data_IF_662399607343
#
_entry.id   IF_662399607343
#
_cell.length_a   1.000
_cell.length_b   1.000
_cell.length_c   1.000
_cell.angle_alpha   90.00
_cell.angle_beta   90.00
_cell.angle_gamma   90.00
#
_symmetry.space_group_name_H-M   'P 1'
#
loop_
_entity.id
_entity.type
_entity.pdbx_description
1 polymer ?
#
# COMPACT_ATOMS: atom_id res chain seq x y z
N UNK A 1 14.32 -0.95 17.80
CA UNK A 1 13.84 0.72 17.74
C UNK A 1 12.58 0.84 17.74
N UNK A 2 11.75 0.33 16.81
CA UNK A 2 10.04 0.92 17.29
C UNK A 2 9.62 0.01 18.44
N UNK A 3 10.20 -1.64 18.55
CA UNK A 3 9.79 -2.18 19.70
C UNK A 3 10.32 -0.95 21.05
N UNK A 4 11.51 -0.41 21.24
CA UNK A 4 11.90 0.46 21.93
C UNK A 4 11.50 1.44 22.47
N UNK A 5 10.50 2.15 21.58
CA UNK A 5 9.94 3.41 21.72
C UNK A 5 8.43 2.99 21.79
N UNK A 6 8.10 2.06 21.76
CA UNK A 6 6.69 1.02 22.27
C UNK A 6 6.83 1.00 23.49
N UNK A 7 7.82 0.85 24.05
CA UNK A 7 8.04 0.54 25.57
C UNK A 7 8.46 1.96 25.89
N UNK A 8 9.05 2.79 25.23
CA UNK A 8 9.35 4.47 26.42
C UNK A 8 7.99 4.93 26.40
N UNK A 9 6.91 4.77 25.22
CA UNK A 9 5.38 5.25 26.01
C UNK A 9 4.78 4.34 26.46
N UNK A 10 4.75 3.22 26.59
CA UNK A 10 4.27 2.52 27.84
C UNK A 10 4.94 2.41 29.19
N UNK A 11 5.77 3.34 29.20
CA UNK A 11 6.53 3.67 30.64
C UNK A 11 6.72 5.11 31.28
N UNK A 12 6.17 5.66 30.13
CA UNK A 12 5.82 7.62 30.26
C UNK A 12 4.48 7.84 30.55
N UNK A 13 3.85 7.18 29.57
CA UNK A 13 2.53 7.12 29.25
C UNK A 13 2.01 8.52 28.38
N UNK A 14 3.41 9.23 27.85
CA UNK A 14 3.22 9.62 26.62
C UNK A 14 3.80 9.76 25.18
N UNK A 15 2.40 10.52 23.99
CA UNK A 15 3.69 10.12 22.70
C UNK A 15 3.07 9.12 22.05
N UNK A 16 2.06 8.80 22.02
CA UNK A 16 1.76 7.46 21.67
C UNK A 16 0.65 8.24 20.66
N UNK A 17 0.61 7.50 19.18
CA UNK A 17 0.38 8.25 18.44
C UNK A 17 -1.01 7.66 17.49
N UNK A 18 -1.46 6.85 18.04
CA UNK A 18 -3.02 6.14 17.54
C UNK A 18 -4.09 5.75 18.65
N UNK A 19 -5.15 5.76 17.89
CA UNK A 19 -6.20 5.23 19.23
C UNK A 19 -6.92 6.93 19.82
N UNK A 20 -7.40 6.99 20.61
CA UNK A 20 -7.67 7.72 21.16
C UNK A 20 -7.23 9.28 21.14
N UNK A 21 -5.54 9.03 21.29
CA UNK A 21 -4.58 10.32 20.68
C UNK A 21 -4.67 10.83 19.74
N UNK A 22 -4.97 10.21 18.52
CA UNK A 22 -5.05 10.38 17.34
C UNK A 22 -6.59 11.44 16.80
N UNK A 23 -6.19 12.54 16.75
CA UNK A 23 -7.65 13.43 16.19
C UNK A 23 -7.80 13.35 15.08
N UNK A 24 -6.81 12.77 14.08
CA UNK A 24 -7.81 12.46 12.81
C UNK A 24 -7.67 10.88 12.18
N UNK A 25 -7.92 10.15 13.54
CA UNK A 25 -7.82 8.73 13.25
C UNK A 25 -9.45 8.22 13.21
N UNK A 26 -10.44 8.83 12.86
CA UNK A 26 -11.67 8.91 12.23
C UNK A 26 -12.03 7.54 11.61
N UNK A 27 -11.22 7.63 10.66
CA UNK A 27 -11.01 6.31 9.71
C UNK A 27 -10.47 5.15 9.91
N UNK A 28 -9.42 5.63 10.96
CA UNK A 28 -8.24 4.03 11.57
C UNK A 28 -9.31 3.32 11.79
N UNK A 29 -8.64 2.09 11.73
CA UNK A 29 -8.93 0.64 12.53
C UNK A 29 -8.77 0.36 14.08
N UNK A 30 -7.67 1.71 14.20
CA UNK A 30 -7.27 1.84 16.02
C UNK A 30 -8.20 3.06 16.71
N UNK A 31 -9.01 3.20 15.83
CA UNK A 31 -9.74 4.97 16.57
C UNK A 31 -10.59 4.52 18.20
N UNK A 32 -10.67 3.38 18.29
CA UNK A 32 -11.66 2.82 19.42
C UNK A 32 -10.33 2.50 20.81
N UNK A 33 -9.26 2.23 20.43
CA UNK A 33 -8.10 1.65 21.11
C UNK A 33 -7.73 2.80 22.33
N UNK A 34 -8.48 2.18 23.89
CA UNK A 34 -7.65 3.30 24.24
C UNK A 34 -6.01 3.61 24.76
N UNK A 35 -5.46 4.51 24.87
CA UNK A 35 -4.15 4.99 24.86
C UNK A 35 -3.43 3.90 25.80
N UNK A 36 -4.17 3.79 26.87
CA UNK A 36 -3.55 3.33 28.00
C UNK A 36 -2.96 1.70 27.77
N UNK A 37 -4.13 1.06 26.82
CA UNK A 37 -3.99 -0.22 26.67
C UNK A 37 -3.05 -0.33 25.12
N UNK A 38 -2.87 0.77 23.90
CA UNK A 38 -2.52 0.74 22.85
C UNK A 38 -1.34 0.51 23.04
N UNK A 39 -0.55 1.57 24.31
CA UNK A 39 1.18 1.27 24.24
C UNK A 39 1.72 0.13 24.91
N UNK A 40 1.39 -0.34 25.53
CA UNK A 40 1.69 -1.49 25.69
C UNK A 40 1.34 -3.16 25.54
N UNK A 41 0.32 -2.80 24.40
CA UNK A 41 0.18 -4.15 23.23
C UNK A 41 0.93 -3.71 21.93
N UNK A 42 1.57 -2.46 21.88
CA UNK A 42 2.09 -2.37 20.44
C UNK A 42 3.55 -3.10 21.43
N UNK A 43 4.33 -2.44 22.17
CA UNK A 43 5.39 -3.01 23.03
C UNK A 43 5.67 -4.32 22.88
N UNK A 44 4.79 -4.95 23.93
CA UNK A 44 4.69 -6.54 23.81
C UNK A 44 4.41 -7.64 22.29
N UNK A 45 4.05 -6.81 21.47
CA UNK A 45 3.75 -7.48 20.10
C UNK A 45 5.58 -7.14 19.45
N UNK A 46 5.70 -6.15 19.75
CA UNK A 46 6.90 -5.71 18.86
C UNK A 46 8.08 -6.41 19.30
N UNK A 47 8.21 -6.28 20.58
CA UNK A 47 9.12 -6.67 21.24
C UNK A 47 9.16 -8.17 21.09
N UNK A 48 8.00 -9.25 21.43
CA UNK A 48 7.93 -10.63 20.91
C UNK A 48 8.38 -10.84 19.57
N UNK A 49 7.66 -9.96 18.42
CA UNK A 49 8.40 -10.14 17.00
C UNK A 49 9.86 -9.96 16.82
N UNK A 50 10.34 -9.17 17.74
CA UNK A 50 11.97 -8.89 17.55
C UNK A 50 12.66 -10.26 18.29
N UNK A 51 12.18 -10.37 19.28
CA UNK A 51 12.90 -11.97 19.89
C UNK A 51 12.18 -13.00 18.27
N UNK A 52 11.51 -13.35 18.34
CA UNK A 52 11.06 -14.24 17.18
C UNK A 52 12.10 -14.16 15.74
N UNK A 53 11.99 -12.64 15.59
CA UNK A 53 12.88 -12.86 14.13
C UNK A 53 14.56 -12.84 14.56
N UNK A 54 15.12 -12.68 15.69
CA UNK A 54 16.29 -12.76 16.18
C UNK A 54 16.70 -14.29 16.00
N UNK A 55 15.49 -14.91 16.60
CA UNK A 55 15.37 -16.24 16.82
C UNK A 55 15.94 -16.86 15.33
N UNK A 56 14.87 -16.55 13.98
CA UNK A 56 14.59 -17.12 13.03
C UNK A 56 15.75 -16.46 11.98
N UNK A 57 16.71 -15.68 12.31
CA UNK A 57 18.06 -15.08 11.91
C UNK A 57 18.97 -15.91 12.12
N UNK A 58 18.92 -16.56 13.09
CA UNK A 58 20.18 -17.75 13.13
C UNK A 58 20.31 -19.22 12.37
N UNK A 59 21.31 -19.34 12.26
CA UNK A 59 21.52 -20.85 11.53
C UNK A 59 20.63 -21.87 12.60
N UNK A 60 19.59 -22.37 12.76
CA UNK A 60 18.73 -23.20 12.96
C UNK A 60 19.65 -24.50 13.28
N UNK A 61 19.94 -24.87 14.32
CA UNK A 61 20.62 -26.01 15.11
C UNK A 61 19.59 -27.46 14.95
N UNK A 62 18.30 -27.05 14.84
CA UNK A 62 17.32 -27.90 14.60
C UNK A 62 16.13 -27.40 13.78
N UNK A 63 15.84 -28.39 12.63
CA UNK A 63 14.68 -27.98 11.84
C UNK A 63 13.48 -27.45 12.73
N UNK A 64 12.64 -26.67 12.92
CA UNK A 64 11.50 -26.77 13.46
C UNK A 64 10.26 -27.04 12.03
N UNK A 65 9.73 -28.06 12.52
CA UNK A 65 8.90 -28.76 11.71
C UNK A 65 7.45 -29.06 12.56
N UNK A 66 6.51 -28.84 11.95
CA UNK A 66 5.67 -28.95 12.57
C UNK A 66 4.36 -27.78 13.19
N UNK A 67 3.45 -28.36 14.31
CA UNK A 67 3.27 -27.36 14.64
C UNK A 67 3.75 -25.90 15.04
N UNK A 68 5.12 -26.13 15.78
CA UNK A 68 6.17 -24.59 16.47
C UNK A 68 6.33 -23.92 14.84
N UNK A 69 6.71 -24.28 13.58
CA UNK A 69 6.58 -23.87 12.71
C UNK A 69 5.60 -23.18 12.45
N UNK A 70 4.41 -23.64 11.95
CA UNK A 70 3.12 -22.87 11.73
C UNK A 70 2.97 -21.78 12.68
N UNK A 71 3.12 -22.02 14.19
CA UNK A 71 2.53 -20.97 15.32
C UNK A 71 3.57 -19.52 15.00
N UNK A 72 4.68 -20.05 14.75
CA UNK A 72 5.83 -18.51 14.14
C UNK A 72 5.06 -18.11 13.02
N UNK A 73 5.26 -18.99 11.84
CA UNK A 73 4.70 -18.21 10.65
C UNK A 73 3.29 -17.42 11.36
N UNK A 74 2.20 -18.15 11.80
CA UNK A 74 1.01 -17.52 11.91
C UNK A 74 1.38 -16.39 12.42
N UNK A 75 2.00 -16.34 13.62
CA UNK A 75 2.11 -15.11 14.51
C UNK A 75 3.07 -13.98 13.76
N UNK A 76 3.97 -14.00 12.91
CA UNK A 76 4.83 -13.55 12.08
C UNK A 76 3.85 -12.31 11.12
N UNK A 77 3.30 -13.82 10.52
CA UNK A 77 2.36 -12.79 9.45
C UNK A 77 1.05 -12.30 9.67
N UNK A 78 0.67 -12.73 11.13
CA UNK A 78 -0.35 -11.46 11.87
C UNK A 78 0.49 -10.13 12.09
N UNK A 79 1.38 -10.66 12.90
CA UNK A 79 2.10 -9.43 13.10
C UNK A 79 1.99 -8.29 11.58
N UNK A 80 2.66 -9.04 10.22
CA UNK A 80 2.98 -8.14 9.36
C UNK A 80 1.82 -7.60 8.99
N UNK A 81 1.01 -8.05 8.70
CA UNK A 81 -0.69 -7.97 8.41
C UNK A 81 -1.11 -6.50 9.39
N UNK A 82 -1.51 -6.59 10.78
CA UNK A 82 -1.65 -5.92 11.59
C UNK A 82 -0.61 -4.66 11.38
N UNK A 83 0.77 -4.49 11.23
CA UNK A 83 1.51 -3.32 10.67
C UNK A 83 1.82 -2.91 8.98
N UNK A 84 1.08 -3.10 7.69
CA UNK A 84 0.68 -2.95 7.00
C UNK A 84 -0.72 -2.88 6.91
N UNK A 85 -1.84 -3.53 7.20
CA UNK A 85 -3.00 -3.12 7.21
C UNK A 85 -4.15 -2.99 8.33
N UNK A 86 -3.35 -2.99 9.44
CA UNK A 86 -4.21 -2.04 10.59
C UNK A 86 -3.83 -0.94 11.07
N UNK A 87 -2.42 -0.63 11.43
CA UNK A 87 -1.84 0.34 11.91
C UNK A 87 -2.22 1.68 10.89
N UNK A 88 -2.11 1.51 9.38
CA UNK A 88 -2.08 2.64 8.63
C UNK A 88 -3.53 2.91 8.55
N UNK A 89 -3.71 3.65 7.79
CA UNK A 89 -5.24 4.46 7.51
C UNK A 89 -5.31 4.96 5.93
N UNK A 90 -6.33 5.29 5.93
CA UNK A 90 -6.34 6.45 4.60
C UNK A 90 -5.99 7.55 4.64
N UNK A 91 -4.94 8.24 5.41
CA UNK A 91 -4.21 9.15 5.30
C UNK A 91 -2.70 9.11 4.24
N UNK A 92 -2.25 8.12 4.62
CA UNK A 92 -0.75 7.62 3.94
C UNK A 92 -1.73 7.23 2.75
N UNK A 93 -2.61 6.49 1.91
CA UNK A 93 -3.03 6.81 0.38
C UNK A 93 -3.24 8.48 -0.01
N UNK A 94 -4.33 9.28 0.94
CA UNK A 94 -3.87 10.72 0.39
C UNK A 94 -2.50 10.94 0.36
N UNK A 95 -1.76 11.38 1.11
CA UNK A 95 -0.38 11.85 1.25
C UNK A 95 0.18 11.02 -0.47
N UNK A 96 0.13 10.08 -0.30
CA UNK A 96 0.50 9.22 -1.81
C UNK A 96 -0.07 9.79 -3.04
N UNK A 97 -1.31 9.91 -3.01
CA UNK A 97 -2.14 10.69 -4.07
C UNK A 97 -1.55 12.31 -3.91
N UNK A 98 -1.25 13.01 -3.03
CA UNK A 98 -0.82 14.14 -2.92
C UNK A 98 0.55 14.64 -3.28
N UNK A 99 1.44 13.38 -3.11
CA UNK A 99 2.91 13.50 -3.11
C UNK A 99 3.53 14.23 -4.26
N UNK A 100 2.96 13.98 -5.81
CA UNK A 100 3.76 14.25 -6.85
C UNK A 100 3.40 15.98 -7.17
N UNK A 101 1.99 16.52 -6.63
CA UNK A 101 1.93 17.45 -6.61
C UNK A 101 2.67 18.52 -5.44
N UNK A 102 2.94 18.20 -4.40
CA UNK A 102 3.15 18.64 -3.10
C UNK A 102 5.15 18.75 -3.62
N UNK A 103 5.66 17.88 -3.89
CA UNK A 103 7.09 17.43 -4.63
C UNK A 103 7.18 18.60 -5.72
N UNK A 104 6.31 18.41 -6.77
CA UNK A 104 6.68 18.99 -7.84
C UNK A 104 6.51 20.66 -7.91
N UNK A 105 5.43 20.87 -6.73
CA UNK A 105 4.93 22.51 -6.51
C UNK A 105 6.02 23.29 -5.97
N UNK A 106 6.13 22.51 -4.69
CA UNK A 106 7.34 22.62 -3.58
C UNK A 106 8.62 23.92 -3.85
N UNK A 107 9.26 23.30 -4.94
CA UNK A 107 10.34 24.89 -5.49
C UNK A 107 9.52 26.18 -6.00
N UNK A 108 8.14 26.28 -5.82
CA UNK A 108 7.54 27.48 -6.79
C UNK A 108 6.70 27.83 -5.73
N UNK A 109 6.47 27.28 -4.40
CA UNK A 109 5.64 27.88 -3.09
C UNK A 109 4.20 27.22 -3.69
N UNK A 110 3.91 26.41 -3.93
CA UNK A 110 2.98 25.66 -4.66
C UNK A 110 2.68 24.32 -3.94
N UNK A 111 1.43 23.78 -3.77
CA UNK A 111 0.38 24.87 -2.86
C UNK A 111 0.98 25.48 -1.59
N UNK A 112 0.26 26.56 -1.36
CA UNK A 112 0.72 26.86 0.18
C UNK A 112 0.19 26.27 0.88
N UNK A 113 0.40 25.40 1.99
CA UNK A 113 0.27 24.36 2.63
C UNK A 113 1.06 24.69 3.90
N UNK A 114 0.75 24.12 5.13
CA UNK A 114 1.73 24.08 6.07
C UNK A 114 2.47 22.61 6.32
N UNK A 115 3.27 21.86 5.64
CA UNK A 115 3.75 20.88 5.57
C UNK A 115 3.89 20.38 7.11
N UNK A 116 4.06 20.75 7.96
CA UNK A 116 3.82 20.27 9.54
C UNK A 116 2.46 19.84 9.74
N UNK A 117 1.66 20.26 9.15
CA UNK A 117 -0.10 19.65 9.12
C UNK A 117 -0.01 18.75 8.48
N UNK A 118 0.92 18.10 7.56
CA UNK A 118 0.23 17.22 6.73
C UNK A 118 1.51 16.30 7.29
N UNK A 119 2.66 16.63 7.58
CA UNK A 119 3.79 15.39 8.07
C UNK A 119 3.38 15.36 9.46
N UNK A 120 2.35 14.80 9.98
CA UNK A 120 2.36 14.39 11.17
C UNK A 120 2.90 13.30 12.35
N UNK A 121 3.24 13.64 13.81
CA UNK A 121 3.81 12.03 14.03
C UNK A 121 3.05 11.04 13.87
N UNK A 122 1.68 10.93 14.04
CA UNK A 122 0.78 9.57 13.41
C UNK A 122 1.49 9.20 12.02
N UNK A 123 1.59 10.00 11.28
CA UNK A 123 1.51 9.47 9.94
C UNK A 123 3.13 9.07 9.79
N UNK A 124 4.44 9.70 10.48
CA UNK A 124 5.63 9.31 10.44
C UNK A 124 5.71 7.96 11.04
N UNK A 125 4.62 8.05 12.22
CA UNK A 125 4.72 6.44 12.62
C UNK A 125 4.02 5.32 11.99
N UNK A 126 2.69 5.32 11.08
CA UNK A 126 2.47 4.61 10.13
C UNK A 126 3.20 4.49 8.89
N UNK A 127 4.32 4.90 8.33
CA UNK A 127 5.02 4.95 7.80
C UNK A 127 6.56 4.07 8.17
N UNK A 128 6.61 4.11 9.19
CA UNK A 128 8.01 3.45 9.74
C UNK A 128 7.16 1.28 9.98
N UNK A 129 5.64 1.97 10.52
CA UNK A 129 5.30 0.51 10.53
C UNK A 129 4.94 -0.30 9.44
N UNK A 130 4.65 0.73 8.28
CA UNK A 130 4.43 -0.09 6.71
C UNK A 130 6.21 -0.39 6.29
N UNK A 131 6.87 0.54 6.51
CA UNK A 131 8.23 0.05 6.58
C UNK A 131 8.73 -1.34 7.25
N UNK A 132 8.28 -1.17 8.40
CA UNK A 132 9.04 -2.15 9.59
C UNK A 132 8.27 -3.78 8.83
N UNK A 133 7.24 -3.60 8.99
CA UNK A 133 5.64 -4.73 7.96
C UNK A 133 6.43 -5.40 7.09
N UNK A 134 6.96 -4.67 6.27
CA UNK A 134 7.55 -5.29 4.75
C UNK A 134 8.92 -5.45 4.97
N UNK A 135 9.82 -5.12 5.66
CA UNK A 135 11.06 -5.91 6.11
C UNK A 135 10.78 -6.86 6.84
N UNK A 136 9.79 -7.22 7.79
CA UNK A 136 9.48 -8.43 8.75
C UNK A 136 8.90 -9.51 7.59
N UNK A 137 7.84 -8.98 7.13
CA UNK A 137 7.74 -9.73 5.74
C UNK A 137 8.84 -10.40 4.55
N UNK A 138 9.45 -9.83 5.03
CA UNK A 138 11.00 -10.40 4.21
C UNK A 138 12.28 -11.08 4.53
N UNK A 139 11.33 -11.10 5.96
CA UNK A 139 12.46 -12.03 6.99
C UNK A 139 11.53 -13.49 7.25
N UNK A 140 10.33 -13.01 7.59
CA UNK A 140 9.39 -13.98 7.10
C UNK A 140 9.37 -15.08 6.19
N UNK A 141 9.38 -14.74 4.87
CA UNK A 141 9.73 -15.11 3.73
C UNK A 141 10.94 -16.27 4.04
N UNK A 142 11.97 -15.76 3.83
CA UNK A 142 13.20 -15.93 3.42
C UNK A 142 13.31 -17.22 4.79
N UNK A 143 12.89 -16.81 5.92
CA UNK A 143 12.45 -18.38 7.05
C UNK A 143 11.86 -19.35 6.81
N UNK A 144 10.54 -19.07 6.12
CA UNK A 144 9.64 -20.03 5.48
C UNK A 144 10.48 -20.41 4.24
N UNK A 145 10.88 -19.91 3.36
CA UNK A 145 12.11 -20.46 2.38
C UNK A 145 12.79 -21.67 2.94
N UNK A 146 13.50 -21.28 3.59
CA UNK A 146 14.82 -21.89 4.34
C UNK A 146 14.34 -22.95 5.10
N UNK A 147 13.17 -23.11 5.66
CA UNK A 147 12.61 -24.04 6.36
C UNK A 147 11.68 -24.97 5.61
N UNK A 148 11.14 -24.49 4.34
CA UNK A 148 10.92 -25.46 3.48
C UNK A 148 11.70 -26.82 2.68
N UNK A 149 13.03 -25.85 2.35
CA UNK A 149 14.41 -26.72 1.77
C UNK A 149 13.98 -26.13 0.29
N UNK A 150 13.03 -24.62 0.47
CA UNK A 150 13.24 -23.66 -1.52
C UNK A 150 14.42 -22.82 -0.80
N UNK A 151 14.63 -22.40 -2.01
CA UNK A 151 15.79 -21.57 -2.70
C UNK A 151 15.34 -20.35 -1.60
N UNK A 152 16.07 -20.07 -0.70
CA UNK A 152 16.06 -18.88 0.48
C UNK A 152 15.81 -16.97 -0.54
N UNK A 153 16.17 -17.08 -1.71
CA UNK A 153 16.56 -15.83 -2.58
C UNK A 153 15.14 -16.22 -3.47
N UNK A 154 14.71 -17.14 -4.15
CA UNK A 154 13.37 -16.77 -4.80
C UNK A 154 12.36 -17.44 -4.85
N UNK A 155 11.96 -18.34 -3.35
CA UNK A 155 11.12 -19.24 -3.13
C UNK A 155 11.19 -20.65 -3.50
N UNK A 156 12.19 -20.92 -4.93
CA UNK A 156 11.75 -21.97 -5.68
C UNK A 156 11.83 -23.12 -5.44
N UNK A 157 11.52 -24.78 -5.05
CA UNK A 157 11.52 -25.95 -4.82
C UNK A 157 11.36 -27.08 -5.77
N UNK A 158 11.82 -26.98 -7.13
CA UNK A 158 11.70 -27.92 -7.87
C UNK A 158 10.20 -28.33 -8.05
N UNK A 159 9.51 -28.52 -7.35
CA UNK A 159 7.86 -28.50 -7.55
C UNK A 159 7.20 -27.17 -8.04
N UNK A 160 7.04 -27.13 -9.61
CA UNK A 160 6.04 -26.32 -10.47
C UNK A 160 5.17 -26.08 -10.02
N UNK A 161 4.96 -24.97 -9.62
CA UNK A 161 3.17 -24.81 -9.27
C UNK A 161 2.52 -24.05 -10.33
N UNK A 162 1.89 -24.76 -11.13
CA UNK A 162 1.61 -23.95 -11.98
C UNK A 162 0.56 -23.01 -12.33
N UNK A 163 -0.43 -22.37 -11.63
CA UNK A 163 -0.46 -20.67 -11.16
C UNK A 163 0.70 -20.05 -11.24
N UNK A 164 1.89 -20.36 -11.02
CA UNK A 164 3.12 -19.23 -10.41
C UNK A 164 4.03 -19.77 -12.17
N UNK A 165 3.59 -20.23 -13.03
CA UNK A 165 4.04 -20.08 -13.93
C UNK A 165 4.23 -18.97 -15.27
N UNK A 166 4.91 -18.76 -15.67
CA UNK A 166 5.04 -17.07 -16.55
C UNK A 166 3.96 -17.34 -17.52
N UNK A 167 3.15 -18.68 -18.37
CA UNK A 167 2.45 -18.21 -18.66
C UNK A 167 0.86 -18.45 -18.34
N UNK A 168 0.47 -19.11 -17.06
CA UNK A 168 -0.83 -18.66 -16.26
C UNK A 168 -0.70 -17.17 -15.44
N UNK A 169 0.71 -16.63 -14.87
CA UNK A 169 0.70 -15.51 -14.59
C UNK A 169 0.29 -14.44 -15.81
N UNK A 170 0.49 -14.82 -16.86
CA UNK A 170 0.20 -13.45 -17.94
C UNK A 170 -1.04 -13.59 -18.51
N UNK A 171 -2.22 -14.92 -18.10
CA UNK A 171 -3.47 -14.93 -18.26
C UNK A 171 -4.17 -14.24 -17.27
N UNK A 172 -4.18 -14.83 -15.83
CA UNK A 172 -4.91 -13.98 -15.12
C UNK A 172 -4.24 -12.53 -14.77
N UNK A 173 -2.89 -12.42 -14.80
CA UNK A 173 -2.23 -10.93 -14.18
C UNK A 173 -2.93 -9.86 -15.59
N UNK A 174 -3.20 -10.56 -16.83
CA UNK A 174 -3.81 -9.48 -17.15
C UNK A 174 -4.84 -8.85 -16.99
N UNK A 175 -5.80 -9.42 -17.18
CA UNK A 175 -7.33 -9.25 -16.08
C UNK A 175 -7.21 -8.37 -14.81
N UNK A 176 -6.33 -8.83 -13.81
CA UNK A 176 -5.97 -8.04 -12.69
C UNK A 176 -5.56 -6.60 -12.82
N UNK A 177 -4.52 -6.47 -14.24
CA UNK A 177 -3.73 -5.35 -14.25
C UNK A 177 -5.43 -4.33 -15.25
N UNK A 178 -6.19 -4.86 -15.85
CA UNK A 178 -7.30 -3.93 -16.29
C UNK A 178 -7.76 -3.37 -15.43
N UNK A 179 -8.02 -4.58 -14.83
CA UNK A 179 -8.82 -3.85 -13.30
C UNK A 179 -8.50 -2.92 -12.91
N UNK A 180 -7.18 -3.34 -12.11
CA UNK A 180 -6.48 -2.29 -11.27
C UNK A 180 -6.36 -1.10 -12.40
N UNK A 181 -6.24 -1.31 -13.26
CA UNK A 181 -5.98 1.04 -14.23
C UNK A 181 -7.64 1.13 -14.37
N UNK A 182 -8.73 0.51 -14.36
CA UNK A 182 -9.99 0.64 -14.93
C UNK A 182 -10.49 1.41 -13.55
N UNK A 183 -10.20 1.08 -12.11
CA UNK A 183 -10.97 1.57 -10.94
C UNK A 183 -10.16 3.60 -11.07
N UNK A 184 -8.94 3.66 -11.01
CA UNK A 184 -8.46 4.79 -10.92
C UNK A 184 -8.87 5.57 -11.99
N UNK A 185 -9.13 5.13 -13.20
CA UNK A 185 -10.12 5.92 -14.14
C UNK A 185 -11.33 6.34 -14.35
N UNK A 186 -12.32 5.27 -13.49
CA UNK A 186 -13.59 5.62 -13.18
C UNK A 186 -13.49 6.68 -11.68
N UNK A 187 -12.71 6.84 -10.93
CA UNK A 187 -12.04 8.25 -10.23
C UNK A 187 -12.13 9.32 -11.24
N UNK A 188 -11.01 9.27 -11.99
CA UNK A 188 -10.37 10.75 -12.35
C UNK A 188 -11.63 10.62 -13.43
N UNK A 189 -12.56 10.31 -13.92
CA UNK A 189 -13.64 10.69 -14.49
C UNK A 189 -14.61 11.72 -13.73
N UNK A 190 -15.03 11.02 -12.78
CA UNK A 190 -15.96 12.08 -11.51
C UNK A 190 -14.83 13.22 -11.27
N UNK A 191 -13.73 13.37 -11.15
CA UNK A 191 -12.85 14.35 -10.73
C UNK A 191 -12.53 15.41 -12.21
N UNK A 192 -13.07 15.08 -13.47
CA UNK A 192 -13.21 15.49 -14.57
C UNK A 192 -14.22 16.36 -14.83
N UNK A 193 -15.29 15.17 -14.41
CA UNK A 193 -16.74 15.56 -14.51
C UNK A 193 -17.10 17.21 -13.56
N UNK A 194 -15.98 16.85 -12.39
CA UNK A 194 -16.56 18.11 -11.42
C UNK A 194 -16.07 19.32 -11.87
N UNK A 195 -14.83 19.23 -12.27
CA UNK A 195 -13.80 20.50 -13.24
C UNK A 195 -14.72 20.58 -14.87
N UNK A 196 -15.47 20.21 -15.51
CA UNK A 196 -16.20 20.50 -16.24
C UNK A 196 -17.65 21.03 -16.14
N UNK A 197 -17.91 20.55 -14.96
CA UNK A 197 -19.26 21.71 -14.43
C UNK A 197 -18.82 22.47 -14.15
N UNK A 198 -18.21 22.97 -13.40
CA UNK A 198 -17.02 24.30 -12.93
C UNK A 198 -16.81 25.08 -14.00
N UNK A 199 -16.09 24.75 -14.95
CA UNK A 199 -15.84 25.70 -16.49
C UNK A 199 -17.21 26.21 -16.94
N UNK A 200 -18.33 24.99 -16.88
CA UNK A 200 -19.85 25.53 -17.66
C UNK A 200 -20.64 26.09 -16.66
N UNK A 201 -20.40 26.74 -15.53
CA UNK A 201 -21.14 27.43 -14.90
C UNK A 201 -22.31 26.80 -14.14
N UNK A 202 -22.43 25.36 -14.36
CA UNK A 202 -23.46 24.40 -13.27
C UNK A 202 -23.14 24.68 -12.26
N UNK A 203 -23.48 25.68 -11.45
CA UNK A 203 -23.32 25.41 -9.95
C UNK A 203 -24.71 25.37 -9.73
N UNK A 204 -25.62 24.61 -9.85
CA UNK A 204 -26.55 23.64 -8.86
C UNK A 204 -26.27 23.96 -7.57
N UNK A 205 -26.63 24.72 -6.54
CA UNK A 205 -26.71 25.30 -5.46
C UNK A 205 -25.59 23.90 -4.16
N UNK A 206 -25.51 22.88 -4.69
CA UNK A 206 -24.33 21.60 -4.01
C UNK A 206 -23.21 21.81 -4.45
N UNK A 207 -22.71 23.16 -4.63
CA UNK A 207 -20.93 23.97 -4.97
C UNK A 207 -20.87 24.83 -4.27
N UNK A 208 -21.66 25.85 -3.32
CA UNK A 208 -21.55 26.22 -2.08
C UNK A 208 -21.09 25.60 -1.06
N UNK A 209 -20.67 24.59 -1.14
CA UNK A 209 -20.23 23.76 0.52
C UNK A 209 -18.76 23.43 0.06
N UNK A 210 -17.94 23.96 -0.92
CA UNK A 210 -16.79 23.86 -1.39
C UNK A 210 -16.06 25.06 -2.07
N UNK A 211 -16.02 26.12 -1.20
CA UNK A 211 -15.69 27.69 -1.85
C UNK A 211 -14.47 27.63 -2.36
N UNK A 212 -13.92 28.01 -3.51
CA UNK A 212 -12.86 28.54 -3.96
C UNK A 212 -12.28 27.41 -4.95
N UNK A 213 -11.90 27.96 -6.64
CA UNK A 213 -11.66 27.48 -7.53
C UNK A 213 -10.37 26.61 -7.18
N UNK A 214 -9.41 26.86 -6.52
CA UNK A 214 -8.47 26.01 -5.81
C UNK A 214 -8.57 24.78 -5.78
N UNK A 215 -9.84 23.98 -5.27
CA UNK A 215 -10.71 22.94 -4.51
C UNK A 215 -10.67 21.91 -6.16
N UNK A 216 -11.30 22.95 -7.16
CA UNK A 216 -11.47 21.95 -8.37
C UNK A 216 -10.48 21.66 -9.10
N UNK A 217 -9.33 22.63 -9.28
CA UNK A 217 -8.27 22.38 -9.75
C UNK A 217 -7.32 21.60 -8.77
N UNK A 218 -7.33 21.09 -7.81
CA UNK A 218 -6.57 20.32 -7.04
C UNK A 218 -7.21 18.88 -7.51
N UNK A 219 -8.65 18.72 -7.08
CA UNK A 219 -9.45 17.77 -7.61
C UNK A 219 -9.42 17.25 -9.07
N UNK A 220 -9.08 17.92 -10.11
CA UNK A 220 -9.05 18.00 -11.58
C UNK A 220 -6.79 17.12 -11.59
N UNK A 221 -6.49 17.63 -10.81
CA UNK A 221 -4.41 17.52 -10.33
C UNK A 221 -4.58 15.76 -9.87
N UNK A 222 -5.59 15.62 -9.18
CA UNK A 222 -5.38 14.16 -8.28
C UNK A 222 -6.45 13.35 -9.43
N UNK A 223 -6.81 13.63 -10.17
CA UNK A 223 -7.85 12.70 -11.56
C UNK A 223 -6.85 12.69 -12.78
N UNK A 224 -5.36 13.64 -13.03
CA UNK A 224 -4.65 13.59 -13.39
C UNK A 224 -3.31 12.56 -13.43
N UNK A 225 -3.48 12.39 -12.15
CA UNK A 225 -2.47 11.31 -11.43
C UNK A 225 -3.02 10.03 -11.13
N UNK A 226 -4.28 10.19 -11.09
CA UNK A 226 -5.15 9.00 -11.20
C UNK A 226 -4.96 8.12 -12.73
N UNK A 227 -5.04 9.45 -13.59
CA UNK A 227 -4.89 8.51 -15.45
C UNK A 227 -3.51 8.09 -15.03
N UNK A 228 -2.16 8.58 -14.87
CA UNK A 228 -1.04 8.99 -15.06
C UNK A 228 -0.84 7.08 -14.29
N UNK A 229 -1.22 6.66 -13.14
CA UNK A 229 -1.48 5.62 -11.86
C UNK A 229 -1.87 4.77 -13.13
N UNK A 230 -3.01 4.85 -13.69
CA UNK A 230 -3.70 3.81 -14.35
C UNK A 230 -2.58 3.14 -15.60
N UNK A 231 -2.25 4.72 -16.49
CA UNK A 231 -1.26 4.61 -17.31
C UNK A 231 -0.01 3.31 -17.00
N UNK A 232 0.62 3.75 -16.05
CA UNK A 232 1.52 2.72 -15.37
C UNK A 232 1.30 1.68 -14.96
N UNK A 233 0.40 1.46 -14.32
CA UNK A 233 -0.66 0.03 -14.20
C UNK A 233 -0.60 -0.73 -15.25
N UNK A 234 -1.10 -0.39 -16.50
CA UNK A 234 -1.01 -1.04 -17.50
C UNK A 234 0.34 -1.36 -18.49
N UNK A 235 1.27 -0.58 -18.02
CA UNK A 235 2.78 -0.86 -17.79
C UNK A 235 3.17 -2.40 -17.30
N UNK A 236 2.27 -2.79 -16.11
CA UNK A 236 2.84 -4.05 -15.43
C UNK A 236 2.67 -4.95 -16.72
N UNK A 237 2.10 -4.61 -17.73
CA UNK A 237 1.32 -6.10 -19.00
C UNK A 237 1.99 -5.60 -20.27
N UNK A 238 2.40 -4.61 -20.24
CA UNK A 238 3.12 -3.57 -21.53
C UNK A 238 4.40 -4.09 -22.21
N UNK A 239 4.97 -3.86 -23.21
CA UNK A 239 6.16 -3.81 -23.53
C UNK A 239 6.87 -2.45 -23.19
N UNK A 240 6.65 -1.18 -22.83
CA UNK A 240 6.80 -0.53 -22.33
C UNK A 240 7.51 -0.16 -20.36
N UNK A 241 6.52 -0.95 -20.20
CA UNK A 241 7.47 -1.29 -18.28
C UNK A 241 7.53 -2.21 -19.23
N UNK A 242 9.10 -2.79 -19.64
CA UNK A 242 9.81 -3.69 -19.55
C UNK A 242 10.34 -2.94 -20.21
N UNK A 243 10.37 -2.31 -20.79
CA UNK A 243 11.90 -1.99 -21.74
C UNK A 243 11.59 -0.06 -21.81
N UNK A 244 12.35 0.35 -21.64
CA UNK A 244 12.33 1.35 -21.09
C UNK A 244 12.07 2.33 -22.75
N UNK A 245 10.33 3.08 -23.08
CA UNK A 245 10.59 4.20 -24.35
C UNK A 245 11.93 4.65 -25.24
N UNK A 246 11.77 5.18 -26.27
CA UNK A 246 12.48 5.43 -26.74
C UNK A 246 12.67 6.93 -26.59
N UNK A 247 11.34 7.56 -25.92
CA UNK A 247 11.55 9.18 -25.73
C UNK A 247 12.12 9.33 -24.30
N UNK A 248 12.30 8.24 -23.14
CA UNK A 248 13.06 8.75 -22.07
C UNK A 248 14.41 8.22 -22.06
N UNK A 249 14.64 9.89 -22.48
CA UNK A 249 15.81 10.65 -22.51
C UNK A 249 17.08 10.10 -21.44
N UNK A 250 18.03 9.05 -21.85
CA UNK A 250 19.10 8.27 -20.74
C UNK A 250 18.50 7.01 -20.67
N UNK A 251 17.56 6.53 -20.61
CA UNK A 251 16.91 5.53 -20.48
C UNK A 251 16.91 4.70 -22.05
N UNK A 252 16.37 5.28 -23.12
CA UNK A 252 15.86 4.41 -24.06
C UNK A 252 16.69 3.00 -24.12
N UNK A 253 15.73 1.91 -24.58
CA UNK A 253 15.69 0.84 -24.73
C UNK A 253 16.46 -0.30 -23.21
N UNK A 254 16.47 0.41 -22.46
CA UNK A 254 17.03 -0.65 -21.36
C UNK A 254 16.47 -1.58 -20.76
N UNK A 255 16.40 -2.64 -20.57
CA UNK A 255 15.37 -2.93 -19.49
C UNK A 255 15.34 -2.59 -18.06
N UNK A 256 13.63 -2.25 -17.98
CA UNK A 256 13.05 -1.92 -16.76
C UNK A 256 13.14 -2.64 -15.56
N UNK A 257 14.35 -2.04 -14.50
CA UNK A 257 14.41 -3.04 -13.56
C UNK A 257 13.05 -3.79 -12.83
N UNK A 258 13.04 -5.04 -12.52
CA UNK A 258 11.55 -5.87 -11.70
C UNK A 258 10.99 -4.71 -10.64
N UNK A 259 12.20 -4.33 -9.89
CA UNK A 259 11.73 -3.93 -8.38
C UNK A 259 11.43 -2.40 -8.73
N UNK A 260 11.66 -2.12 -9.82
CA UNK A 260 11.29 -0.47 -10.10
C UNK A 260 9.90 0.10 -10.06
N UNK A 261 8.99 -1.47 -10.83
CA UNK A 261 7.52 -1.34 -10.88
C UNK A 261 6.74 -2.34 -9.71
N UNK A 262 7.42 -3.01 -9.32
CA UNK A 262 6.92 -3.99 -7.97
C UNK A 262 6.90 -2.97 -6.50
N UNK A 263 7.89 -2.44 -6.10
CA UNK A 263 8.10 -1.69 -5.08
C UNK A 263 6.87 -0.31 -5.10
N UNK A 264 6.52 0.20 -6.14
CA UNK A 264 5.38 1.04 -5.67
C UNK A 264 4.48 0.69 -5.94
N UNK A 265 4.13 0.17 -6.46
CA UNK A 265 2.81 -0.74 -7.10
C UNK A 265 2.59 -1.78 -5.82
N UNK A 266 3.24 -2.46 -4.42
CA UNK A 266 3.25 -2.68 -3.60
C UNK A 266 2.74 -2.29 -2.65
N UNK A 267 3.44 -0.87 -2.54
CA UNK A 267 2.86 0.41 -1.30
C UNK A 267 1.58 0.84 -1.88
N UNK A 268 1.29 0.91 -2.89
CA UNK A 268 -0.30 1.67 -3.20
C UNK A 268 -1.03 0.51 -2.99
N UNK A 269 -0.93 -0.58 -3.29
CA UNK A 269 -1.89 -2.00 -2.91
C UNK A 269 -2.19 -1.67 -1.30
N UNK A 270 -1.08 -1.82 -0.57
CA UNK A 270 -0.96 -1.52 0.87
C UNK A 270 -1.79 -0.41 1.33
N UNK A 271 -1.32 0.72 0.67
CA UNK A 271 -2.45 1.94 1.19
C UNK A 271 -3.65 2.22 1.07
N UNK A 272 -4.01 1.43 0.04
CA UNK A 272 -5.34 1.09 -1.01
C UNK A 272 -6.32 -0.30 -0.22
N UNK A 273 -5.88 -0.96 0.64
CA UNK A 273 -6.41 -2.19 0.79
C UNK A 273 -6.27 -1.77 2.39
N UNK A 274 -5.63 -0.78 3.19
CA UNK A 274 -5.69 -0.43 4.46
C UNK A 274 -6.38 0.56 4.67
N UNK A 275 -6.71 1.34 3.71
CA UNK A 275 -7.90 2.46 3.24
C UNK A 275 -8.76 2.17 3.39
N UNK A 276 -9.10 0.94 2.56
CA UNK A 276 -10.37 0.24 2.29
C UNK A 276 -11.20 -0.37 3.58
N UNK A 277 -10.32 -0.93 4.31
CA UNK A 277 -10.77 -1.56 5.71
C UNK A 277 -11.18 -0.74 6.82
N UNK A 278 -10.62 0.52 6.73
CA UNK A 278 -10.92 1.50 7.17
C UNK A 278 -12.55 1.92 7.03
N UNK A 279 -12.40 2.19 6.16
CA UNK A 279 -13.52 2.86 5.19
C UNK A 279 -14.64 1.81 5.38
N UNK A 280 -14.55 1.03 5.30
CA UNK A 280 -15.25 -0.26 5.74
C UNK A 280 -15.69 -0.52 6.80
N UNK A 281 -14.73 -0.65 7.98
CA UNK A 281 -15.47 -0.84 9.40
C UNK A 281 -15.51 1.21 9.79
N UNK A 282 -15.83 1.93 9.70
CA UNK A 282 -16.15 2.92 9.82
C UNK A 282 -17.43 3.37 9.45
N UNK A 283 -18.10 2.82 8.69
CA UNK A 283 -19.59 3.51 7.68
C UNK A 283 -19.33 3.76 6.81
N UNK A 284 -18.62 4.05 6.34
CA UNK A 284 -18.45 5.70 5.10
C UNK A 284 -19.23 4.62 3.96
N UNK A 285 -18.56 3.48 3.52
CA UNK A 285 -18.59 2.67 2.47
C UNK A 285 -20.07 2.58 2.07
N UNK A 286 -20.61 2.32 3.39
CA UNK A 286 -22.56 1.70 3.53
C UNK A 286 -23.33 2.88 3.36
N UNK A 287 -22.77 4.18 3.68
CA UNK A 287 -23.60 5.40 4.07
C UNK A 287 -23.02 5.84 2.08
N UNK A 288 -22.74 5.77 1.77
CA UNK A 288 -22.23 5.89 0.10
C UNK A 288 -23.02 4.62 -0.62
N UNK A 289 -23.46 3.32 -0.23
CA UNK A 289 -24.37 2.45 -1.14
C UNK A 289 -25.71 2.87 -0.49
N UNK A 290 -25.75 3.19 0.59
CA UNK A 290 -27.03 3.79 0.76
C UNK A 290 -27.57 4.99 -0.23
N UNK A 291 -26.57 5.83 -0.37
CA UNK A 291 -26.96 6.92 -1.34
C UNK A 291 -26.65 8.16 -0.37
N UNK A 292 -26.18 8.42 0.75
CA UNK A 292 -26.39 8.98 1.94
C UNK A 292 -24.85 10.03 1.32
N UNK A 293 -24.66 9.65 0.45
CA UNK A 293 -22.74 10.53 0.49
C UNK A 293 -22.91 11.29 -0.53
N UNK A 294 -21.74 11.84 -1.17
CA UNK A 294 -21.47 12.61 -2.49
C UNK A 294 -20.81 11.93 -3.88
N UNK A 295 -21.69 12.38 -4.93
CA UNK A 295 -21.60 11.61 -5.94
C UNK A 295 -19.91 11.30 -6.39
N UNK A 296 -19.31 12.46 -5.79
CA UNK A 296 -18.05 12.27 -5.85
C UNK A 296 -17.12 11.72 -4.90
N UNK A 297 -17.43 11.06 -4.39
CA UNK A 297 -17.11 9.76 -3.25
C UNK A 297 -17.61 8.78 -3.86
N UNK A 298 -18.40 8.49 -4.45
CA UNK A 298 -18.71 7.18 -5.13
C UNK A 298 -18.02 6.34 -5.52
N UNK A 299 -17.26 6.46 -6.03
CA UNK A 299 -15.71 5.59 -6.67
C UNK A 299 -14.75 5.04 -6.10
N UNK A 300 -14.92 5.72 -4.28
CA UNK A 300 -14.51 4.56 -3.20
C UNK A 300 -14.92 3.54 -2.76
N UNK A 301 -16.14 3.04 -3.77
CA UNK A 301 -16.98 1.25 -3.53
C UNK A 301 -16.01 0.54 -4.17
N UNK A 302 -15.11 0.91 -5.24
CA UNK A 302 -14.41 0.33 -6.15
C UNK A 302 -12.88 -0.10 -5.55
N UNK A 303 -12.15 0.85 -4.49
CA UNK A 303 -11.20 0.87 -3.33
C UNK A 303 -10.80 -0.76 -3.26
N UNK A 304 -11.89 -1.79 -2.62
CA UNK A 304 -11.58 -2.63 -2.08
C UNK A 304 -10.89 -3.68 -2.66
N UNK A 305 -11.65 -3.94 -4.63
CA UNK A 305 -10.85 -4.14 -5.45
C UNK A 305 -10.22 -3.63 -6.14
N UNK A 306 -9.98 -2.70 -6.41
CA UNK A 306 -8.80 -1.94 -6.64
C UNK A 306 -7.63 -2.59 -5.86
N UNK A 307 -7.05 -2.01 -4.30
CA UNK A 307 -6.23 -2.55 -3.97
C UNK A 307 -5.88 -4.29 -4.03
N UNK A 308 -6.61 -4.77 -4.25
CA UNK A 308 -7.06 -6.73 -4.34
C UNK A 308 -6.42 -6.72 -5.69
N UNK A 309 -6.45 -6.00 -6.53
CA UNK A 309 -6.41 -6.25 -8.29
C UNK A 309 -4.90 -5.43 -8.38
N UNK A 310 -4.42 -4.74 -7.88
CA UNK A 310 -3.55 -3.80 -8.04
C UNK A 310 -2.14 -5.38 -7.31
N UNK A 311 -2.41 -5.51 -6.43
CA UNK A 311 -1.67 -6.51 -5.13
C UNK A 311 -1.62 -7.69 -6.57
N UNK A 312 -2.81 -8.56 -7.29
CA UNK A 312 -2.34 -9.44 -8.18
C UNK A 312 -1.92 -9.06 -8.99
N UNK A 313 -2.27 -7.82 -9.65
CA UNK A 313 -1.37 -7.30 -10.92
C UNK A 313 0.34 -7.43 -10.80
N UNK A 314 0.78 -6.92 -9.65
CA UNK A 314 1.67 -6.71 -9.11
C UNK A 314 2.56 -8.15 -9.04
N UNK A 315 2.10 -9.06 -8.34
CA UNK A 315 2.45 -9.95 -8.41
C UNK A 315 2.50 -11.06 -9.74
N UNK A 316 1.55 -11.17 -10.68
CA UNK A 316 2.00 -11.53 -12.12
C UNK A 316 2.92 -10.50 -12.77
N UNK A 317 2.78 -9.50 -12.38
CA UNK A 317 4.26 -8.73 -12.94
C UNK A 317 5.49 -9.03 -12.28
N UNK A 318 5.57 -9.69 -11.21
CA UNK A 318 6.50 -9.80 -10.85
C UNK A 318 6.90 -11.76 -10.85
N UNK A 319 6.11 -12.36 -11.01
CA UNK A 319 6.03 -13.78 -11.45
C UNK A 319 7.02 -14.11 -13.05
N UNK A 320 6.11 -13.40 -13.71
CA UNK A 320 6.40 -13.18 -15.13
C UNK A 320 7.65 -13.05 -15.85
N UNK A 321 8.93 -11.76 -14.69
CA UNK A 321 9.55 -10.99 -15.16
C UNK A 321 10.79 -11.26 -14.42
N UNK A 322 10.43 -12.66 -12.94
CA UNK A 322 11.28 -13.50 -12.34
C UNK A 322 11.97 -14.21 -13.25
N UNK A 323 12.99 -13.88 -13.53
CA UNK A 323 14.20 -15.09 -14.78
C UNK A 323 14.27 -15.64 -14.25
N UNK A 324 15.63 -17.03 -14.45
CA UNK A 324 16.34 -17.81 -13.77
C UNK A 324 17.41 -17.63 -12.95
N UNK A 325 16.99 -18.19 -11.35
CA UNK A 325 17.32 -17.55 -10.31
C UNK A 325 18.91 -18.03 -10.43
N UNK A 326 19.87 -16.75 -9.71
CA UNK A 326 21.23 -17.01 -10.08
C UNK A 326 21.61 -18.05 -8.94
N UNK A 327 21.22 -18.23 -7.50
CA UNK A 327 21.60 -19.05 -6.89
C UNK A 327 21.49 -20.36 -6.54
N UNK A 328 20.40 -20.73 -7.77
CA UNK A 328 19.83 -22.20 -7.67
C UNK A 328 19.47 -22.40 -9.13
N UNK A 329 19.54 -21.58 -10.17
CA UNK A 329 19.55 -22.46 -11.79
C UNK A 329 18.20 -22.09 -12.24
N UNK A 330 17.33 -22.38 -11.13
CA UNK A 330 15.62 -22.80 -11.98
C UNK A 330 15.22 -21.28 -12.62
N UNK A 331 14.38 -21.81 -13.46
CA UNK A 331 13.65 -20.71 -13.99
C UNK A 331 12.46 -20.67 -13.74
N UNK A 332 11.58 -19.69 -13.99
CA UNK A 332 10.39 -19.21 -13.24
C UNK A 332 8.95 -20.13 -14.15
#
# INVERSE_FOLDING_TARGET
MYGTLALFWTATGRGFPFGENDPDGDASLLRGLPAEAGAPLFAAVLVATAVAAVGMAGQPRVRLRGAPRTLLLAFGWTVVAALLLVVPDARLLTVAGYAPMLVIGAPFGWPDVDYAEIFTWPLANMAFSVAGGLLLARALLSWQFRTAGACVSCGRSGRARGWASVGSAARWGRWATYLAAAIPVAYALTRFAWLAAALLGWSDGHLEEFDGDAVVWVGAGLGAFAVVGAVLTVGLVRPWGEVFPRWVVGLAGRRVPVMLAVVPATVVAVFVTSASLGLLTSGVLWDLAAGEGSWLALPMLLWPAWGAALALATLAHYLRRRGACPRCGLSG
#
